data_IF_346878558748
#
_entry.id   IF_346878558748
#
_cell.length_a   1.000
_cell.length_b   1.000
_cell.length_c   1.000
_cell.angle_alpha   90.00
_cell.angle_beta   90.00
_cell.angle_gamma   90.00
#
_symmetry.space_group_name_H-M   'P 1'
#
loop_
_entity.id
_entity.type
_entity.pdbx_description
1 polymer ?
#
# COMPACT_ATOMS: atom_id res chain seq x y z
N UNK A 1 0.88 -9.91 -1.74
CA UNK A 1 0.86 -8.54 -1.63
C UNK A 1 2.32 -7.75 -0.93
N UNK A 2 2.45 -8.75 0.25
CA UNK A 2 3.73 -8.17 1.03
C UNK A 2 5.16 -8.05 0.43
N UNK A 3 5.36 -8.88 -0.33
CA UNK A 3 6.73 -9.03 -1.09
C UNK A 3 7.41 -7.87 -1.54
N UNK A 4 6.27 -7.11 -2.22
CA UNK A 4 6.67 -5.65 -2.63
C UNK A 4 7.34 -4.79 -2.00
N UNK A 5 6.61 -4.27 -0.79
CA UNK A 5 6.65 -4.02 0.37
C UNK A 5 8.77 -3.74 0.96
N UNK A 6 8.69 -5.46 1.71
CA UNK A 6 9.99 -6.03 2.10
C UNK A 6 11.04 -6.06 0.52
N UNK A 7 10.76 -6.56 -0.48
CA UNK A 7 11.85 -7.21 -1.72
C UNK A 7 12.33 -5.70 -2.47
N UNK A 8 10.61 -5.01 -3.12
CA UNK A 8 11.72 -4.29 -3.98
C UNK A 8 11.56 -2.53 -3.17
N UNK A 9 10.98 -2.39 -2.58
CA UNK A 9 11.04 -0.98 -1.59
C UNK A 9 12.36 -0.75 -0.67
N UNK A 10 12.46 -1.65 0.22
CA UNK A 10 13.09 -2.09 1.61
C UNK A 10 14.51 -3.07 1.13
N UNK A 11 14.41 -3.91 0.57
CA UNK A 11 15.70 -4.53 0.28
C UNK A 11 16.25 -4.40 -1.20
N UNK A 12 15.75 -3.65 -1.93
CA UNK A 12 16.27 -3.29 -3.52
C UNK A 12 16.38 -1.80 -3.77
N UNK A 13 15.58 -1.01 -3.67
CA UNK A 13 15.11 0.72 -4.52
C UNK A 13 16.16 1.68 -2.76
N UNK A 14 15.75 0.76 -1.54
CA UNK A 14 16.88 1.93 -0.03
C UNK A 14 17.96 1.25 -0.36
N UNK A 15 18.32 0.11 -1.07
CA UNK A 15 19.84 -0.15 -0.17
C UNK A 15 20.67 0.35 -1.81
N UNK A 16 20.32 0.54 -2.73
CA UNK A 16 20.78 1.07 -4.29
C UNK A 16 21.39 2.01 -4.03
N UNK A 17 20.40 2.99 -3.36
CA UNK A 17 20.14 4.68 -3.27
C UNK A 17 20.53 4.60 -1.55
N UNK A 18 21.52 5.54 -1.29
CA UNK A 18 21.95 6.15 -0.50
C UNK A 18 20.91 6.94 0.62
N UNK A 19 19.92 6.76 0.17
CA UNK A 19 18.30 7.39 0.63
C UNK A 19 17.91 6.26 1.78
N UNK A 20 18.04 6.73 3.15
CA UNK A 20 17.50 5.91 4.56
C UNK A 20 16.50 6.22 4.65
N UNK A 21 15.53 7.47 3.76
CA UNK A 21 13.81 7.23 4.07
C UNK A 21 13.14 7.00 2.69
N UNK A 22 12.20 6.45 3.18
CA UNK A 22 11.20 5.78 1.73
C UNK A 22 9.73 5.82 2.02
N UNK A 23 9.04 6.16 1.23
CA UNK A 23 7.72 5.97 1.21
C UNK A 23 7.24 4.82 0.29
N UNK A 24 6.04 4.15 1.11
CA UNK A 24 5.54 3.28 -0.06
C UNK A 24 3.81 3.31 0.12
N UNK A 25 3.98 4.07 -1.28
CA UNK A 25 2.25 4.78 -1.54
C UNK A 25 1.37 3.74 -2.25
N UNK A 26 0.60 3.96 -1.54
CA UNK A 26 -0.91 2.23 -1.85
C UNK A 26 -2.04 3.16 -2.50
N UNK A 27 -2.31 3.46 -3.86
CA UNK A 27 -4.20 3.62 -4.23
C UNK A 27 -4.84 2.63 -3.93
N UNK A 28 -5.89 3.39 -3.42
CA UNK A 28 -7.10 2.72 -3.19
C UNK A 28 -8.24 2.71 -4.04
N UNK A 29 -8.50 2.22 -5.05
CA UNK A 29 -9.34 2.13 -5.62
C UNK A 29 -10.82 1.86 -5.78
N UNK A 30 -11.41 0.40 -4.85
CA UNK A 30 -12.13 0.15 -4.58
C UNK A 30 -13.15 1.32 -3.76
N UNK A 31 -14.53 1.45 -4.50
CA UNK A 31 -15.16 2.18 -4.52
C UNK A 31 -16.52 2.00 -4.34
N UNK A 32 -18.03 2.12 -3.77
CA UNK A 32 -19.08 1.49 -4.01
C UNK A 32 -20.08 2.28 -5.15
N UNK A 33 -19.61 3.56 -5.51
CA UNK A 33 -20.16 3.75 -6.41
C UNK A 33 -19.94 3.48 -8.47
N UNK A 34 -18.92 2.74 -8.21
CA UNK A 34 -18.67 2.12 -9.24
C UNK A 34 -19.65 1.08 -9.73
N UNK A 35 -20.06 1.39 -11.31
CA UNK A 35 -21.27 0.24 -11.57
C UNK A 35 -20.73 -1.51 -11.10
N UNK A 36 -22.20 -2.07 -10.78
CA UNK A 36 -21.61 -3.44 -11.14
C UNK A 36 -20.91 -4.86 -12.34
N UNK A 37 -21.00 -3.47 -13.54
CA UNK A 37 -20.86 -3.59 -14.60
C UNK A 37 -19.46 -3.37 -15.45
N UNK A 38 -18.65 -2.46 -14.36
CA UNK A 38 -17.37 -2.07 -14.50
C UNK A 38 -16.72 -2.92 -14.14
N UNK A 39 -15.67 -3.48 -14.83
CA UNK A 39 -14.66 -4.85 -14.59
C UNK A 39 -13.65 -4.36 -13.50
N UNK A 40 -13.26 -3.09 -13.41
CA UNK A 40 -12.39 -2.80 -12.00
C UNK A 40 -12.73 -2.51 -11.12
N UNK A 41 -14.38 -2.42 -11.22
CA UNK A 41 -15.10 -2.90 -9.11
C UNK A 41 -14.35 -3.79 -9.22
N UNK A 42 -14.42 -5.12 -10.09
CA UNK A 42 -14.56 -6.57 -9.49
C UNK A 42 -13.17 -6.79 -8.92
N UNK A 43 -12.49 -6.53 -10.17
CA UNK A 43 -10.59 -6.01 -9.57
C UNK A 43 -10.40 -5.33 -8.49
N UNK A 44 -11.06 -4.14 -8.27
CA UNK A 44 -10.65 -3.77 -7.21
C UNK A 44 -11.03 -4.60 -5.82
N UNK A 45 -12.23 -5.06 -5.40
CA UNK A 45 -12.84 -5.80 -4.60
C UNK A 45 -11.91 -6.85 -4.22
N UNK A 46 -11.44 -7.32 -5.68
CA UNK A 46 -10.29 -8.75 -5.48
C UNK A 46 -9.22 -8.37 -4.29
N UNK A 47 -8.43 -7.07 -4.73
CA UNK A 47 -7.66 -6.84 -4.43
C UNK A 47 -7.87 -6.46 -3.19
N UNK A 48 -8.41 -5.95 -2.76
CA UNK A 48 -8.78 -5.43 -1.62
C UNK A 48 -9.48 -6.15 -0.23
N UNK A 49 -10.23 -6.96 -0.96
CA UNK A 49 -10.50 -8.91 0.20
C UNK A 49 -9.89 -8.76 1.27
N UNK A 50 -8.49 -8.64 1.18
CA UNK A 50 -7.80 -8.66 2.50
C UNK A 50 -8.63 -7.13 3.23
N UNK A 51 -8.80 -6.10 3.10
CA UNK A 51 -8.93 -4.90 3.66
C UNK A 51 -10.44 -4.60 3.25
N UNK A 52 -11.27 -4.67 4.15
CA UNK A 52 -12.51 -4.48 4.25
C UNK A 52 -13.21 -2.91 3.88
N UNK A 53 -12.04 -2.38 4.46
CA UNK A 53 -12.58 -0.70 4.61
C UNK A 53 -10.69 0.03 3.95
N UNK A 54 -10.93 1.41 3.48
CA UNK A 54 -9.34 2.07 3.56
C UNK A 54 -8.90 1.97 4.74
N UNK A 55 -9.49 2.04 6.25
CA UNK A 55 -9.00 2.95 7.55
C UNK A 55 -7.87 1.45 7.81
N UNK A 56 -8.58 -0.01 7.71
CA UNK A 56 -7.80 -1.40 7.70
C UNK A 56 -6.66 -1.60 6.88
N UNK A 57 -6.82 -1.23 5.70
CA UNK A 57 -5.44 -0.64 4.72
C UNK A 57 -4.35 -0.13 5.39
N UNK A 58 -5.16 1.56 5.88
CA UNK A 58 -4.02 1.97 6.46
C UNK A 58 -3.56 1.36 7.91
N UNK A 59 -3.88 0.75 8.42
CA UNK A 59 -3.51 0.53 9.72
C UNK A 59 -2.86 -0.81 9.44
N UNK A 60 -3.12 -1.55 8.97
CA UNK A 60 -1.97 -2.37 8.39
C UNK A 60 -0.71 -2.30 7.43
N UNK A 61 -0.75 -1.31 6.61
CA UNK A 61 0.27 -0.76 5.71
C UNK A 61 1.23 -0.12 6.64
N UNK A 62 1.08 0.76 8.07
CA UNK A 62 1.52 1.52 8.87
C UNK A 62 2.13 0.42 9.72
N UNK A 63 1.37 -0.54 10.16
CA UNK A 63 1.62 -1.58 10.81
C UNK A 63 3.26 -2.50 10.39
N UNK A 64 2.97 -2.46 8.93
CA UNK A 64 4.17 -3.52 8.43
C UNK A 64 5.50 -2.51 8.01
N UNK A 65 5.08 -0.95 7.66
CA UNK A 65 6.25 -0.13 7.65
C UNK A 65 6.87 0.05 8.87
N UNK A 66 6.38 -0.13 10.27
CA UNK A 66 6.61 0.35 11.31
C UNK A 66 7.54 -1.04 12.01
N UNK A 67 7.18 -2.30 11.53
CA UNK A 67 8.01 -3.67 11.62
C UNK A 67 9.50 -3.47 10.36
N UNK A 68 9.08 -2.85 9.20
CA UNK A 68 10.69 -2.98 8.69
C UNK A 68 11.38 -1.82 8.87
N UNK A 69 10.64 -0.53 9.38
CA UNK A 69 11.59 0.76 10.07
C UNK A 69 12.44 0.09 10.87
N UNK A 70 14.27 0.61 10.47
CA UNK A 70 15.25 0.09 11.35
C UNK A 70 15.93 1.75 11.93
N UNK A 71 17.10 1.45 12.83
CA UNK A 71 16.82 2.66 13.61
C UNK A 71 18.14 3.81 12.68
N UNK A 72 18.42 3.02 11.16
CA UNK A 72 19.59 4.24 10.32
C UNK A 72 18.42 3.63 8.98
N UNK A 73 17.36 3.52 8.72
CA UNK A 73 16.40 2.95 7.47
C UNK A 73 15.01 3.03 7.82
N UNK A 74 14.34 4.44 7.35
CA UNK A 74 12.94 4.37 8.04
C UNK A 74 12.04 3.90 6.48
N UNK A 75 10.53 3.55 7.29
CA UNK A 75 10.25 3.58 5.85
C UNK A 75 8.49 3.71 6.60
N UNK A 76 7.44 4.54 5.49
CA UNK A 76 6.18 5.11 6.20
C UNK A 76 5.46 4.73 4.99
N UNK A 77 4.46 4.39 5.32
CA UNK A 77 3.67 3.90 4.53
C UNK A 77 2.56 5.20 4.35
N UNK A 78 1.82 5.29 2.77
CA UNK A 78 0.49 6.38 2.78
C UNK A 78 -0.48 5.32 1.47
N UNK A 79 -1.72 5.47 2.28
CA UNK A 79 -2.75 5.19 1.34
C UNK A 79 -3.50 5.91 0.62
N UNK A 80 -3.58 6.43 -0.24
CA UNK A 80 -4.09 7.56 -0.87
C UNK A 80 -5.53 6.75 -1.49
N UNK A 81 -6.36 7.74 -1.21
CA UNK A 81 -7.93 7.16 -1.70
C UNK A 81 -8.01 7.92 -3.04
N UNK A 82 -7.92 6.63 -4.11
CA UNK A 82 -8.39 6.94 -5.26
C UNK A 82 -9.65 6.58 -6.10
N UNK A 83 -10.59 6.42 -5.00
CA UNK A 83 -11.50 5.87 -5.24
C UNK A 83 -13.26 6.55 -6.08
N UNK A 84 -12.48 7.73 -6.10
CA UNK A 84 -13.26 8.96 -6.84
C UNK A 84 -12.52 9.84 -7.62
N UNK A 85 -12.77 10.15 -9.18
CA UNK A 85 -12.06 11.12 -10.16
C UNK A 85 -12.68 12.52 -9.29
#
# INVERSE_FOLDING_TARGET
>A
MTTSLKDQLFDRYLSEISCQDGIYLVGWFNSEKWSDKDYRKTNAERYTRAFPTLGEAKAYFDAEAAKLSQPNKRVKSFVLDVSLP
#
